data_IF_570290330311
#
_entry.id   IF_570290330311
#
_cell.length_a   1.000
_cell.length_b   1.000
_cell.length_c   1.000
_cell.angle_alpha   90.00
_cell.angle_beta   90.00
_cell.angle_gamma   90.00
#
_symmetry.space_group_name_H-M   'P 1'
#
loop_
_entity.id
_entity.type
_entity.pdbx_description
1 polymer ?
#
# COMPACT_ATOMS: atom_id res chain seq x y z
N UNK A 1 -32.05 -25.89 2.11
CA UNK A 1 -31.11 -27.40 1.36
C UNK A 1 -29.78 -26.11 1.88
N UNK A 2 -28.75 -26.66 2.74
CA UNK A 2 -27.22 -26.49 2.29
C UNK A 2 -26.49 -27.03 0.96
N UNK A 3 -26.25 -26.06 0.03
CA UNK A 3 -25.67 -27.41 -0.53
C UNK A 3 -24.23 -27.58 -0.09
N UNK A 4 -23.31 -28.72 -0.10
CA UNK A 4 -22.41 -29.37 0.31
C UNK A 4 -21.58 -28.64 -0.67
N UNK A 5 -20.59 -28.27 0.09
CA UNK A 5 -19.41 -27.75 -0.16
C UNK A 5 -18.84 -28.87 -1.04
N UNK A 6 -18.25 -28.47 -2.17
CA UNK A 6 -17.80 -29.91 -2.63
C UNK A 6 -16.49 -30.40 -2.21
N UNK A 7 -16.02 -31.31 -1.36
CA UNK A 7 -14.54 -31.64 -1.07
C UNK A 7 -13.39 -30.84 -2.17
N UNK A 8 -13.22 -30.02 -1.65
CA UNK A 8 -11.51 -29.39 -2.83
C UNK A 8 -10.53 -30.12 -2.36
N UNK A 9 -10.46 -31.40 -3.34
CA UNK A 9 -9.43 -31.55 -4.16
C UNK A 9 -8.27 -31.20 -4.02
N UNK A 10 -7.09 -30.97 -3.10
CA UNK A 10 -5.58 -30.43 -3.51
C UNK A 10 -5.52 -28.77 -4.00
N UNK A 11 -6.40 -28.16 -3.34
CA UNK A 11 -5.71 -26.67 -3.86
C UNK A 11 -4.78 -26.76 -2.16
N UNK A 12 -3.84 -26.60 -2.38
CA UNK A 12 -2.42 -26.34 -0.87
C UNK A 12 -3.25 -25.17 -0.67
N UNK A 13 -2.68 -25.19 0.58
CA UNK A 13 -2.77 -23.96 1.58
C UNK A 13 -1.54 -23.07 0.87
N UNK A 14 -0.97 -23.13 -0.13
CA UNK A 14 0.26 -22.80 -0.42
C UNK A 14 -0.32 -21.43 -1.81
N UNK A 15 -1.31 -21.64 -2.51
CA UNK A 15 -1.90 -21.13 -2.98
C UNK A 15 -2.01 -19.60 -2.96
N UNK A 16 -3.04 -19.26 -1.44
CA UNK A 16 -3.08 -17.88 -1.27
C UNK A 16 -2.11 -17.28 -0.90
N UNK A 17 -0.92 -18.01 -0.37
CA UNK A 17 -0.06 -17.47 -0.06
C UNK A 17 1.41 -17.05 -0.96
N UNK A 18 1.04 -18.26 -1.87
CA UNK A 18 2.02 -17.49 -3.46
C UNK A 18 0.98 -16.62 -4.37
N UNK A 19 -0.29 -16.36 -4.23
CA UNK A 19 -1.01 -15.31 -4.83
C UNK A 19 -0.50 -14.06 -4.02
N UNK A 20 -0.24 -13.63 -2.73
CA UNK A 20 0.52 -12.59 -2.11
C UNK A 20 1.49 -12.53 -2.42
N UNK A 21 2.60 -13.50 -2.55
CA UNK A 21 4.02 -13.46 -3.01
C UNK A 21 4.38 -13.43 -3.88
N UNK A 22 4.12 -13.37 -5.35
CA UNK A 22 3.92 -13.04 -6.49
C UNK A 22 3.65 -11.89 -6.85
N UNK A 23 2.29 -11.26 -6.25
CA UNK A 23 1.66 -10.17 -6.58
C UNK A 23 2.41 -9.46 -6.18
N UNK A 24 2.92 -9.15 -4.79
CA UNK A 24 3.99 -7.93 -4.12
C UNK A 24 4.98 -8.40 -4.93
N UNK A 25 5.64 -9.65 -5.24
CA UNK A 25 7.33 -9.42 -5.75
C UNK A 25 6.98 -8.78 -7.15
N UNK A 26 5.92 -8.81 -7.64
CA UNK A 26 6.07 -8.15 -8.72
C UNK A 26 6.21 -6.66 -8.32
N UNK A 27 5.38 -6.26 -7.75
CA UNK A 27 5.00 -4.66 -7.62
C UNK A 27 6.42 -4.54 -6.87
N UNK A 28 7.24 -5.34 -6.10
CA UNK A 28 8.48 -4.57 -5.40
C UNK A 28 9.64 -4.76 -6.48
N UNK A 29 9.43 -5.43 -7.69
CA UNK A 29 10.62 -5.47 -8.63
C UNK A 29 10.51 -3.81 -9.05
N UNK A 30 9.30 -3.30 -9.20
CA UNK A 30 9.34 -2.30 -10.47
C UNK A 30 9.33 -0.75 -9.32
N UNK A 31 8.36 -0.94 -8.52
CA UNK A 31 7.71 0.29 -7.53
C UNK A 31 8.76 1.10 -7.27
N UNK A 32 10.12 0.34 -6.15
CA UNK A 32 10.83 1.33 -5.69
C UNK A 32 11.84 2.58 -6.42
N UNK A 33 11.62 1.61 -8.08
CA UNK A 33 12.65 2.07 -8.79
C UNK A 33 11.94 2.97 -9.82
N UNK A 34 10.62 3.03 -10.10
CA UNK A 34 10.15 3.48 -10.95
C UNK A 34 9.74 4.91 -10.63
N UNK A 35 10.22 5.88 -10.29
CA UNK A 35 10.48 7.03 -10.40
C UNK A 35 12.03 7.48 -10.41
N UNK A 36 12.77 6.85 -10.01
CA UNK A 36 13.96 6.76 -10.46
C UNK A 36 14.11 6.97 -12.01
N UNK A 37 13.84 5.61 -12.41
CA UNK A 37 13.64 5.76 -13.74
C UNK A 37 12.93 6.50 -14.62
N UNK A 38 11.70 7.54 -14.15
CA UNK A 38 11.54 7.71 -15.05
C UNK A 38 12.36 9.20 -14.87
N UNK A 39 13.15 9.77 -13.83
CA UNK A 39 14.38 10.35 -13.53
C UNK A 39 14.98 10.16 -14.45
N UNK A 40 15.29 9.13 -15.02
CA UNK A 40 16.94 8.31 -15.64
C UNK A 40 15.91 9.12 -17.63
N UNK A 41 14.71 9.12 -17.61
CA UNK A 41 14.17 9.38 -18.88
C UNK A 41 14.58 11.01 -19.25
N UNK A 42 14.84 11.44 -18.18
CA UNK A 42 15.39 13.59 -18.56
C UNK A 42 13.72 13.73 -17.99
N UNK A 43 12.33 13.03 -17.34
CA UNK A 43 11.29 13.76 -16.86
C UNK A 43 11.53 14.75 -15.96
N UNK A 44 10.98 15.80 -15.88
CA UNK A 44 10.91 16.42 -14.32
C UNK A 44 10.50 16.19 -13.36
N UNK A 45 10.55 16.80 -11.88
CA UNK A 45 10.17 16.04 -10.32
C UNK A 45 8.60 16.46 -11.11
N UNK A 46 8.10 17.17 -11.47
CA UNK A 46 6.78 17.37 -11.32
C UNK A 46 6.13 16.74 -12.27
N UNK A 47 6.57 16.40 -13.78
CA UNK A 47 5.98 15.24 -13.72
C UNK A 47 5.75 13.98 -13.52
N UNK A 48 6.94 13.39 -12.70
CA UNK A 48 7.31 12.29 -11.85
C UNK A 48 6.04 12.45 -10.56
N UNK A 49 6.20 13.30 -10.28
CA UNK A 49 4.49 14.00 -9.27
C UNK A 49 3.61 13.55 -9.82
N UNK A 50 2.98 13.79 -11.02
CA UNK A 50 1.56 13.52 -11.98
C UNK A 50 1.66 12.18 -11.99
N UNK A 51 2.60 11.69 -12.32
CA UNK A 51 2.62 10.14 -12.58
C UNK A 51 2.39 8.96 -11.55
N UNK A 52 3.06 9.63 -10.42
CA UNK A 52 3.10 8.86 -9.31
C UNK A 52 1.74 9.05 -8.60
N UNK A 53 1.27 10.50 -8.43
CA UNK A 53 -0.73 10.11 -8.00
C UNK A 53 -1.32 9.28 -8.83
N UNK A 54 -1.14 9.41 -9.86
CA UNK A 54 -2.34 8.89 -10.75
C UNK A 54 -2.73 7.22 -10.48
N UNK A 55 -2.46 6.57 -9.80
CA UNK A 55 -2.63 5.22 -9.83
C UNK A 55 -2.86 5.42 -8.22
N UNK A 56 -2.60 6.10 -7.04
CA UNK A 56 -3.09 6.69 -6.35
C UNK A 56 -4.90 6.73 -6.28
N UNK A 57 -4.93 8.39 -7.40
CA UNK A 57 -5.94 8.76 -7.37
C UNK A 57 -7.25 7.89 -8.34
N UNK A 58 -6.76 7.18 -9.01
CA UNK A 58 -7.51 5.50 -9.62
C UNK A 58 -7.67 4.55 -9.17
N UNK A 59 -7.76 4.35 -7.90
CA UNK A 59 -7.75 3.41 -6.83
C UNK A 59 -9.21 3.84 -6.24
N UNK A 60 -9.32 5.08 -5.89
CA UNK A 60 -10.89 5.64 -5.68
C UNK A 60 -11.96 5.58 -6.62
N UNK A 61 -11.69 5.55 -7.59
CA UNK A 61 -12.42 5.50 -8.87
C UNK A 61 -12.61 3.83 -9.76
N UNK A 62 -11.53 3.66 -9.76
CA UNK A 62 -11.76 2.29 -10.60
C UNK A 62 -12.04 0.96 -9.78
N UNK A 63 -11.86 0.97 -8.48
CA UNK A 63 -12.29 -0.12 -7.66
C UNK A 63 -14.05 -0.21 -7.77
N UNK A 64 -14.78 0.54 -7.59
CA UNK A 64 -15.99 0.37 -7.68
C UNK A 64 -16.36 0.18 -9.04
N UNK A 65 -15.82 0.57 -10.26
CA UNK A 65 -16.54 0.40 -12.05
C UNK A 65 -16.22 -1.69 -12.30
N UNK A 66 -14.37 -1.66 -11.16
CA UNK A 66 -14.22 -2.99 -11.51
C UNK A 66 -15.44 -4.03 -10.67
N UNK A 67 -16.15 -3.52 -9.61
CA UNK A 67 -16.93 -4.23 -8.71
C UNK A 67 -18.08 -4.29 -9.83
N UNK A 68 -18.49 -3.18 -10.27
CA UNK A 68 -19.81 -3.22 -11.27
C UNK A 68 -19.60 -4.00 -12.66
N UNK A 69 -18.47 -4.27 -13.00
CA UNK A 69 -18.36 -4.39 -14.22
C UNK A 69 -18.37 -6.10 -13.73
N UNK A 70 -17.82 -6.48 -12.48
CA UNK A 70 -17.79 -8.03 -12.14
C UNK A 70 -19.44 -8.48 -11.92
N UNK A 71 -20.15 -7.48 -11.61
CA UNK A 71 -21.21 -7.91 -11.29
C UNK A 71 -21.89 -8.25 -12.10
N UNK A 72 -22.37 -7.48 -12.89
CA UNK A 72 -22.56 -7.15 -14.25
C UNK A 72 -22.69 -8.53 -15.63
N UNK A 73 -21.55 -8.67 -15.25
CA UNK A 73 -20.94 -9.76 -16.32
C UNK A 73 -21.08 -11.20 -15.68
N UNK A 74 -21.00 -11.28 -14.18
CA UNK A 74 -21.13 -12.82 -13.66
C UNK A 74 -19.55 -12.97 -13.15
N UNK A 75 -18.36 -12.05 -13.43
CA UNK A 75 -17.16 -12.44 -14.17
C UNK A 75 -15.94 -12.76 -12.48
N UNK A 76 -16.70 -12.94 -11.02
CA UNK A 76 -16.39 -12.36 -9.86
C UNK A 76 -15.10 -13.48 -10.11
N UNK A 77 -15.05 -14.65 -10.64
CA UNK A 77 -13.74 -15.43 -10.53
C UNK A 77 -12.56 -15.37 -11.14
N UNK A 78 -13.20 -14.18 -12.69
CA UNK A 78 -12.39 -14.73 -13.44
C UNK A 78 -11.25 -13.00 -13.59
N UNK A 79 -12.38 -12.15 -13.01
CA UNK A 79 -11.73 -10.49 -13.02
C UNK A 79 -10.35 -10.63 -12.67
N UNK A 80 -9.86 -10.85 -11.17
CA UNK A 80 -8.61 -10.86 -10.92
C UNK A 80 -7.36 -11.13 -11.73
N UNK A 81 -7.61 -12.56 -11.91
CA UNK A 81 -6.31 -13.26 -13.03
C UNK A 81 -6.09 -11.83 -14.11
N UNK A 82 -7.90 -11.69 -14.75
CA UNK A 82 -8.14 -11.04 -16.19
C UNK A 82 -6.92 -9.37 -15.94
N UNK A 83 -7.13 -8.89 -14.74
CA UNK A 83 -6.81 -7.47 -14.43
C UNK A 83 -5.61 -7.28 -14.26
N UNK A 84 -4.95 -8.96 -13.86
CA UNK A 84 -3.13 -9.27 -13.28
C UNK A 84 -2.66 -9.37 -14.58
N UNK A 85 -2.91 -9.97 -15.63
CA UNK A 85 -2.71 -10.59 -16.96
C UNK A 85 -2.52 -9.23 -17.73
N UNK A 86 -3.78 -8.28 -17.80
CA UNK A 86 -4.10 -7.13 -18.81
C UNK A 86 -3.14 -5.58 -17.85
N UNK A 87 -2.57 -5.85 -16.97
CA UNK A 87 -1.71 -4.83 -15.97
C UNK A 87 -0.26 -5.20 -16.69
N UNK A 88 0.31 -6.18 -17.32
CA UNK A 88 1.48 -6.72 -17.96
C UNK A 88 2.05 -5.51 -18.66
N UNK A 89 1.10 -5.48 -19.84
CA UNK A 89 1.12 -5.06 -21.23
C UNK A 89 1.67 -3.55 -20.91
N UNK A 90 0.32 -2.68 -19.91
CA UNK A 90 0.74 -1.17 -19.85
C UNK A 90 2.35 -1.35 -18.75
N UNK A 91 2.68 -1.99 -18.05
CA UNK A 91 3.71 -2.14 -17.34
C UNK A 91 5.03 -2.02 -18.32
N UNK A 92 5.24 -3.27 -19.44
CA UNK A 92 5.98 -3.00 -20.43
C UNK A 92 6.31 -2.19 -21.45
N UNK A 93 4.85 -1.35 -21.55
CA UNK A 93 5.43 -0.16 -22.25
C UNK A 93 5.59 1.20 -21.57
N UNK A 94 5.37 0.97 -20.49
CA UNK A 94 5.74 2.23 -19.47
C UNK A 94 7.49 2.52 -19.69
N UNK A 95 8.08 0.76 -19.89
CA UNK A 95 9.53 0.82 -20.26
C UNK A 95 9.90 1.13 -21.16
N UNK A 96 9.14 1.47 -22.59
CA UNK A 96 9.61 1.78 -24.10
C UNK A 96 9.34 3.26 -24.13
N UNK A 97 8.03 3.52 -23.60
CA UNK A 97 7.91 5.10 -24.01
C UNK A 97 8.84 6.06 -22.91
N UNK A 98 9.09 7.12 -23.76
CA UNK A 98 10.23 8.14 -23.36
C UNK A 98 10.03 9.49 -23.16
N UNK A 99 8.67 9.30 -23.97
CA UNK A 99 7.74 11.12 -23.23
C UNK A 99 6.65 10.98 -22.39
N UNK A 100 6.36 12.09 -21.57
CA UNK A 100 6.04 12.37 -20.41
C UNK A 100 4.10 12.28 -20.74
N UNK A 101 3.48 12.01 -21.98
CA UNK A 101 2.12 12.43 -22.83
C UNK A 101 2.11 11.18 -23.14
N UNK A 102 3.04 10.04 -23.74
CA UNK A 102 2.95 8.94 -23.97
C UNK A 102 2.74 7.76 -22.94
N UNK A 103 3.56 8.13 -21.86
CA UNK A 103 4.00 7.97 -20.30
C UNK A 103 2.56 8.21 -19.74
N UNK A 104 1.91 9.26 -19.48
CA UNK A 104 0.65 9.37 -18.74
C UNK A 104 -0.71 8.83 -19.48
N UNK A 105 -0.85 8.71 -20.59
CA UNK A 105 -1.95 7.70 -20.80
C UNK A 105 -1.77 5.94 -20.75
N UNK A 106 -0.28 5.49 -20.42
CA UNK A 106 0.43 4.51 -20.52
C UNK A 106 0.36 4.64 -18.70
N UNK A 107 0.45 4.70 -17.68
CA UNK A 107 0.13 5.34 -16.54
C UNK A 107 -1.41 5.33 -15.91
N UNK A 108 -2.16 5.74 -17.04
CA UNK A 108 -3.95 5.50 -16.34
C UNK A 108 -4.01 4.58 -17.03
N UNK A 109 -3.82 3.71 -18.06
CA UNK A 109 -4.56 2.61 -18.48
C UNK A 109 -3.96 1.33 -17.43
N UNK A 110 -2.64 1.75 -16.70
CA UNK A 110 -2.01 0.60 -15.69
C UNK A 110 -3.07 1.08 -14.69
N UNK A 111 -2.98 1.79 -13.98
CA UNK A 111 -3.75 2.16 -12.95
C UNK A 111 -4.80 1.66 -13.04
N UNK A 112 -5.94 1.43 -14.12
CA UNK A 112 -7.28 1.29 -13.98
C UNK A 112 -7.11 -0.05 -13.57
N UNK A 113 -6.29 -0.82 -14.12
CA UNK A 113 -6.34 -2.41 -14.48
C UNK A 113 -5.63 -2.57 -12.77
N UNK A 114 -4.47 -1.78 -12.57
CA UNK A 114 -3.71 -2.57 -10.88
C UNK A 114 -4.49 -2.26 -9.80
N UNK A 115 -5.19 -1.10 -9.90
CA UNK A 115 -5.81 -0.64 -8.75
C UNK A 115 -6.99 -1.62 -7.77
N UNK A 116 -7.56 -2.31 -8.67
CA UNK A 116 -8.38 -3.15 -7.82
C UNK A 116 -8.01 -4.76 -7.45
N UNK A 117 -6.49 -5.02 -7.22
CA UNK A 117 -5.90 -6.01 -7.92
C UNK A 117 -5.62 -6.27 -6.32
N UNK A 118 -4.99 -5.51 -5.71
CA UNK A 118 -5.35 -5.53 -3.65
C UNK A 118 -6.53 -6.28 -3.34
N UNK A 119 -7.58 -5.58 -3.46
CA UNK A 119 -8.90 -5.25 -2.68
C UNK A 119 -9.09 -6.86 -2.97
N UNK A 120 -9.03 -7.17 -4.54
CA UNK A 120 -9.98 -8.64 -4.95
C UNK A 120 -8.67 -9.81 -4.50
N UNK A 121 -7.64 -9.54 -4.31
CA UNK A 121 -6.50 -10.47 -3.95
C UNK A 121 -6.90 -11.13 -2.53
N UNK A 122 -7.14 -9.62 -1.36
CA UNK A 122 -7.99 -9.85 -0.48
C UNK A 122 -8.90 -10.57 0.01
N UNK A 123 -10.03 -10.31 -0.59
CA UNK A 123 -11.41 -10.76 -0.76
C UNK A 123 -11.19 -12.02 -1.30
N UNK A 124 -10.77 -12.60 -2.85
CA UNK A 124 -10.17 -14.14 -2.67
C UNK A 124 -9.58 -14.95 -1.98
N UNK A 125 -8.36 -14.32 -0.84
CA UNK A 125 -8.04 -15.12 0.25
C UNK A 125 -9.38 -15.17 1.24
N UNK A 126 -9.70 -13.92 1.87
CA UNK A 126 -10.34 -14.31 2.88
C UNK A 126 -11.70 -15.36 2.47
N UNK A 127 -12.18 -15.52 1.57
CA UNK A 127 -13.17 -16.50 1.14
C UNK A 127 -12.62 -18.01 0.71
N UNK A 128 -11.08 -18.07 0.49
CA UNK A 128 -10.73 -19.10 0.35
C UNK A 128 -10.45 -19.50 2.40
N UNK A 129 -10.07 -18.78 3.08
CA UNK A 129 -10.14 -19.21 4.34
C UNK A 129 -11.83 -19.51 4.94
N UNK A 130 -12.84 -18.89 4.54
CA UNK A 130 -14.10 -18.93 4.81
C UNK A 130 -13.77 -19.00 6.50
N UNK A 131 -14.38 -19.99 7.63
CA UNK A 131 -14.17 -19.38 9.00
C UNK A 131 -12.92 -19.74 9.60
N UNK A 132 -11.57 -19.71 8.79
CA UNK A 132 -10.50 -19.83 9.46
C UNK A 132 -9.73 -18.48 9.31
N UNK A 133 -10.58 -17.11 8.91
CA UNK A 133 -10.01 -15.80 8.92
C UNK A 133 -8.69 -15.43 9.99
N UNK A 134 -8.78 -16.00 10.70
CA UNK A 134 -7.35 -15.72 11.82
C UNK A 134 -6.29 -15.48 11.39
N UNK A 135 -5.49 -16.73 9.96
CA UNK A 135 -4.95 -17.29 9.28
C UNK A 135 -4.53 -16.22 8.49
N UNK A 136 -5.53 -14.95 8.16
CA UNK A 136 -5.01 -14.48 7.11
C UNK A 136 -4.02 -13.54 6.98
N UNK A 137 -3.25 -13.10 8.12
CA UNK A 137 -2.38 -12.13 9.22
C UNK A 137 -1.06 -13.40 8.03
N UNK A 138 -1.19 -14.37 8.67
CA UNK A 138 -0.16 -15.57 8.22
C UNK A 138 0.39 -15.73 6.75
N UNK A 139 -1.16 -15.72 6.22
CA UNK A 139 -0.42 -16.27 4.32
C UNK A 139 -0.35 -14.48 3.71
N UNK A 140 -0.78 -13.14 4.50
CA UNK A 140 -0.16 -11.88 4.16
C UNK A 140 1.31 -11.78 3.82
N UNK A 141 1.58 -12.22 5.23
CA UNK A 141 3.38 -11.95 5.58
C UNK A 141 4.00 -12.41 4.06
N UNK A 142 4.05 -13.32 3.31
CA UNK A 142 4.01 -14.08 2.10
C UNK A 142 4.34 -12.79 0.85
N UNK A 143 3.30 -11.95 1.32
CA UNK A 143 3.49 -10.47 0.31
C UNK A 143 4.62 -9.89 1.00
N UNK A 144 5.01 -9.53 2.05
CA UNK A 144 5.67 -8.80 2.04
C UNK A 144 7.43 -9.34 2.24
N UNK A 145 7.38 -10.53 2.31
CA UNK A 145 8.33 -11.33 1.96
C UNK A 145 8.67 -11.33 0.34
N UNK A 146 7.92 -11.11 -0.40
CA UNK A 146 7.76 -11.31 -2.01
C UNK A 146 8.46 -9.82 -2.36
N UNK A 147 7.78 -8.72 -1.57
CA UNK A 147 8.18 -7.38 -2.28
C UNK A 147 9.80 -7.21 -1.07
N UNK A 148 10.18 -7.39 -0.56
CA UNK A 148 11.63 -6.74 -0.46
C UNK A 148 12.32 -7.97 -0.66
N UNK A 149 12.61 -9.59 -0.87
CA UNK A 149 13.17 -10.05 -1.98
C UNK A 149 13.22 -9.79 -3.17
N UNK A 150 12.08 -9.47 -4.00
CA UNK A 150 12.24 -9.28 -5.17
C UNK A 150 12.85 -7.85 -5.34
N UNK A 151 12.48 -6.98 -4.30
CA UNK A 151 13.17 -5.37 -4.21
C UNK A 151 14.68 -5.64 -4.49
N UNK A 152 14.98 -6.31 -3.44
CA UNK A 152 16.77 -6.71 -3.48
C UNK A 152 17.35 -7.27 -4.58
N UNK A 153 16.72 -8.23 -4.90
CA UNK A 153 17.29 -9.13 -6.22
C UNK A 153 17.43 -8.26 -7.72
N UNK A 154 16.40 -7.21 -7.91
CA UNK A 154 16.20 -6.62 -8.61
C UNK A 154 16.82 -5.30 -8.91
N UNK A 155 17.07 -4.81 -7.52
CA UNK A 155 18.22 -3.61 -6.99
C UNK A 155 19.79 -4.41 -7.78
N UNK A 156 20.19 -5.60 -7.17
CA UNK A 156 21.73 -6.12 -7.16
C UNK A 156 21.84 -6.23 -9.06
N UNK A 157 20.95 -6.66 -9.44
CA UNK A 157 20.63 -7.21 -11.16
C UNK A 157 20.62 -6.24 -11.76
N UNK A 158 20.15 -4.84 -11.65
CA UNK A 158 19.82 -3.44 -12.17
C UNK A 158 21.23 -3.08 -12.22
N UNK A 159 22.06 -3.42 -11.76
CA UNK A 159 23.47 -2.66 -11.60
C UNK A 159 24.31 -3.63 -12.88
N UNK A 160 24.22 -5.15 -13.19
CA UNK A 160 24.50 -5.71 -14.17
C UNK A 160 23.84 -5.65 -15.32
N UNK A 161 23.01 -5.47 -15.33
CA UNK A 161 21.76 -5.58 -16.95
C UNK A 161 21.09 -4.63 -17.21
N UNK A 162 21.31 -3.29 -16.21
CA UNK A 162 20.37 -2.27 -16.45
C UNK A 162 18.76 -1.98 -16.33
N UNK A 163 18.33 -1.15 -16.35
CA UNK A 163 16.67 -1.44 -15.63
C UNK A 163 15.27 -1.89 -16.30
N UNK A 164 15.89 -2.47 -17.38
CA UNK A 164 14.80 -3.62 -18.23
C UNK A 164 14.72 -4.75 -17.01
N UNK A 165 15.78 -5.17 -16.45
CA UNK A 165 15.26 -6.32 -15.27
C UNK A 165 14.36 -5.78 -14.14
N UNK A 166 14.09 -4.98 -14.18
CA UNK A 166 12.90 -4.90 -12.97
C UNK A 166 11.71 -5.01 -14.10
N UNK A 167 11.49 -4.32 -15.25
CA UNK A 167 10.08 -4.93 -15.96
C UNK A 167 10.16 -6.39 -16.48
N UNK A 168 11.08 -7.07 -16.82
CA UNK A 168 11.39 -8.46 -16.75
C UNK A 168 10.81 -9.16 -15.80
N UNK A 169 11.53 -8.76 -14.29
CA UNK A 169 10.57 -9.62 -13.28
C UNK A 169 9.63 -9.32 -12.97
N UNK A 170 8.83 -8.10 -13.29
CA UNK A 170 7.56 -7.64 -13.28
C UNK A 170 6.70 -8.69 -13.85
N UNK A 171 7.01 -8.54 -15.27
CA UNK A 171 6.14 -9.56 -16.01
C UNK A 171 5.82 -10.95 -15.50
N UNK A 172 7.23 -11.57 -15.64
CA UNK A 172 7.29 -13.03 -15.15
C UNK A 172 6.44 -13.31 -13.54
N UNK A 173 6.89 -12.20 -12.76
CA UNK A 173 6.27 -12.41 -11.21
C UNK A 173 4.43 -12.51 -11.01
N UNK A 174 4.22 -10.84 -12.16
CA UNK A 174 2.94 -11.27 -12.44
C UNK A 174 2.28 -11.64 -13.13
N UNK A 175 2.48 -12.84 -14.00
CA UNK A 175 1.89 -13.84 -14.64
C UNK A 175 1.67 -15.33 -13.97
N UNK A 176 3.22 -15.24 -12.59
CA UNK A 176 2.98 -16.54 -11.80
C UNK A 176 1.80 -16.03 -10.67
N UNK A 177 1.49 -14.83 -10.53
CA UNK A 177 0.68 -14.05 -9.82
C UNK A 177 -1.01 -14.56 -9.76
N UNK A 178 -0.72 -14.05 -11.45
CA UNK A 178 -2.19 -14.58 -12.26
C UNK A 178 -2.65 -15.74 -12.64
N UNK A 179 -1.44 -16.59 -12.75
CA UNK A 179 -1.65 -18.40 -12.64
C UNK A 179 -2.16 -18.63 -11.38
N UNK A 180 -1.71 -18.07 -10.30
CA UNK A 180 -2.37 -18.40 -8.73
C UNK A 180 -3.83 -18.25 -8.47
N UNK A 181 -4.25 -16.63 -9.05
CA UNK A 181 -5.25 -16.09 -8.74
C UNK A 181 -6.39 -17.12 -10.18
N UNK A 182 -5.92 -17.97 -11.30
CA UNK A 182 -6.94 -18.59 -11.58
C UNK A 182 -7.18 -19.75 -10.89
N UNK A 183 -6.64 -20.25 -9.91
CA UNK A 183 -7.01 -21.42 -8.80
C UNK A 183 -7.44 -21.32 -7.53
N UNK A 184 -7.75 -19.63 -7.64
CA UNK A 184 -8.57 -18.93 -6.08
C UNK A 184 -9.67 -19.86 -6.62
N UNK A 185 -11.01 -19.98 -5.48
CA UNK A 185 -12.11 -20.11 -5.21
C UNK A 185 -13.31 -18.95 -5.86
N UNK A 186 -14.04 -18.54 -6.18
CA UNK A 186 -15.05 -17.38 -6.51
C UNK A 186 -14.90 -17.35 -5.27
N UNK A 187 -14.62 -15.78 -5.17
CA UNK A 187 -14.82 -14.63 -3.88
C UNK A 187 -16.54 -14.85 -3.09
N UNK A 188 -17.01 -15.40 -1.89
CA UNK A 188 -18.29 -15.04 -1.61
C UNK A 188 -18.46 -13.34 -1.77
N UNK A 189 -19.19 -12.89 -2.36
CA UNK A 189 -19.51 -11.97 -1.92
C UNK A 189 -20.55 -11.28 -0.99
N UNK A 190 -20.73 -11.42 0.02
CA UNK A 190 -21.89 -10.96 1.01
C UNK A 190 -22.28 -9.31 0.07
N UNK A 191 -23.53 -9.84 -0.06
CA UNK A 191 -24.29 -8.32 -0.42
C UNK A 191 -23.93 -7.27 0.80
N UNK A 192 -22.97 -6.65 0.68
CA UNK A 192 -23.10 -5.17 1.84
C UNK A 192 -23.83 -4.51 0.79
N UNK A 193 -24.23 -3.40 2.04
CA UNK A 193 -25.16 -2.61 2.01
C UNK A 193 -24.40 -1.08 1.71
N UNK A 194 -25.08 -0.66 0.38
CA UNK A 194 -24.46 0.62 -0.62
C UNK A 194 -23.46 1.58 0.30
N UNK A 195 -21.89 1.56 0.25
CA UNK A 195 -21.00 2.78 0.70
C UNK A 195 -21.85 3.78 1.39
N UNK A 196 -23.08 4.25 0.69
CA UNK A 196 -23.27 5.88 0.89
C UNK A 196 -24.30 6.09 1.35
N UNK A 197 -24.68 4.94 2.18
CA UNK A 197 -25.97 4.96 3.08
C UNK A 197 -25.94 5.46 4.28
N UNK A 198 -25.00 5.55 5.27
CA UNK A 198 -24.74 6.03 6.23
C UNK A 198 -23.24 7.05 6.76
N UNK A 199 -22.44 7.54 5.49
CA UNK A 199 -21.55 8.35 5.60
C UNK A 199 -22.02 9.49 6.29
N UNK A 200 -23.01 10.32 6.07
CA UNK A 200 -23.00 11.39 7.22
C UNK A 200 -23.49 11.20 9.11
N UNK A 201 -23.72 9.82 9.33
CA UNK A 201 -23.60 9.49 10.65
C UNK A 201 -21.95 9.49 10.87
N UNK A 202 -20.62 9.01 10.14
CA UNK A 202 -19.65 8.94 10.37
C UNK A 202 -18.74 10.05 10.26
N UNK A 203 -19.18 11.36 9.59
CA UNK A 203 -18.55 12.61 9.14
C UNK A 203 -18.97 13.34 10.86
N UNK A 204 -20.04 13.22 11.60
CA UNK A 204 -20.29 14.06 12.62
C UNK A 204 -19.38 13.84 13.83
N UNK A 205 -19.31 12.49 13.71
CA UNK A 205 -18.08 12.23 15.65
C UNK A 205 -16.80 12.65 15.18
N UNK A 206 -16.00 13.17 16.15
CA UNK A 206 -15.01 14.25 16.28
C UNK A 206 -13.69 13.09 16.36
N UNK A 207 -14.06 11.83 16.62
CA UNK A 207 -12.94 10.41 16.96
C UNK A 207 -12.94 9.98 15.48
N UNK A 208 -13.96 10.02 14.63
CA UNK A 208 -13.53 9.58 13.34
C UNK A 208 -12.92 10.87 12.11
N UNK A 209 -13.48 11.84 12.08
CA UNK A 209 -12.58 13.29 11.90
C UNK A 209 -11.57 13.30 12.08
N UNK A 210 -11.11 12.88 13.59
CA UNK A 210 -9.34 13.26 14.07
C UNK A 210 -9.15 11.87 13.19
N UNK A 211 -9.26 10.70 12.98
CA UNK A 211 -8.29 9.54 12.33
C UNK A 211 -8.42 9.71 11.16
N UNK A 212 -9.33 9.93 10.45
CA UNK A 212 -9.05 10.13 8.95
C UNK A 212 -8.48 11.27 8.53
N UNK A 213 -8.32 12.21 9.29
CA UNK A 213 -7.52 13.44 9.21
C UNK A 213 -6.25 12.99 9.49
N UNK A 214 -6.18 12.60 10.43
CA UNK A 214 -4.85 11.99 10.89
C UNK A 214 -4.28 11.18 9.73
N UNK A 215 -5.04 10.20 9.24
CA UNK A 215 -4.36 9.44 8.46
C UNK A 215 -3.94 9.99 7.14
N UNK A 216 -4.63 10.78 6.65
CA UNK A 216 -4.39 11.79 5.46
C UNK A 216 -3.19 12.66 5.43
N UNK A 217 -3.04 12.72 7.11
CA UNK A 217 -1.53 13.98 7.13
C UNK A 217 -0.81 12.67 6.95
N UNK A 218 -0.64 11.64 7.81
CA UNK A 218 0.28 10.77 7.99
C UNK A 218 0.56 10.00 6.41
N UNK A 219 -0.67 9.63 5.31
CA UNK A 219 -0.39 9.40 3.98
C UNK A 219 -0.05 10.41 3.35
N UNK A 220 0.06 11.07 3.53
CA UNK A 220 0.94 12.34 2.70
C UNK A 220 2.32 12.24 3.23
N UNK A 221 2.91 12.23 4.69
CA UNK A 221 3.79 12.18 5.03
C UNK A 221 4.54 10.94 4.17
N UNK A 222 3.90 9.79 4.41
CA UNK A 222 3.97 8.80 4.09
C UNK A 222 4.52 8.51 2.60
N UNK A 223 3.96 9.32 2.04
CA UNK A 223 4.09 9.23 -0.09
C UNK A 223 5.35 10.02 -0.28
N UNK A 224 5.38 11.37 0.62
CA UNK A 224 7.01 11.87 0.43
C UNK A 224 8.66 10.95 0.42
N UNK A 225 8.01 9.80 1.17
CA UNK A 225 9.36 8.87 1.65
C UNK A 225 8.88 8.28 0.40
N UNK A 226 7.95 7.51 -0.18
CA UNK A 226 7.42 6.49 -1.15
C UNK A 226 7.68 6.76 -2.73
N UNK A 227 7.69 7.92 -3.09
CA UNK A 227 7.66 8.71 -3.65
C UNK A 227 9.19 9.06 -4.12
N UNK A 228 9.76 9.72 -3.30
CA UNK A 228 11.06 10.53 -3.76
C UNK A 228 12.08 10.05 -2.87
N UNK A 229 11.81 9.08 -1.62
CA UNK A 229 13.12 8.91 -1.14
C UNK A 229 14.70 8.04 -1.99
N UNK A 230 13.69 7.05 -2.74
CA UNK A 230 14.71 6.87 -3.83
C UNK A 230 15.39 7.22 -4.84
N UNK A 231 14.71 8.69 -5.22
CA UNK A 231 15.22 9.20 -6.02
C UNK A 231 16.04 9.94 -5.43
N UNK A 232 15.87 10.55 -3.92
CA UNK A 232 17.15 11.28 -3.36
C UNK A 232 18.48 10.23 -3.05
N UNK A 233 17.89 9.09 -2.44
CA UNK A 233 19.32 7.86 -2.29
C UNK A 233 20.07 8.44 -3.63
N UNK A 234 19.22 8.02 -4.65
CA UNK A 234 20.59 8.10 -6.15
C UNK A 234 20.79 9.36 -6.45
N UNK A 235 20.37 10.39 -5.93
CA UNK A 235 21.25 11.48 -5.68
C UNK A 235 22.16 11.99 -4.64
N UNK A 236 22.11 11.12 -3.92
CA UNK A 236 23.48 11.36 -3.14
C UNK A 236 24.22 10.10 -3.27
N UNK A 237 23.98 9.35 -4.71
CA UNK A 237 25.18 8.55 -5.21
C UNK A 237 24.89 7.00 -4.95
N UNK A 238 23.35 6.64 -4.66
CA UNK A 238 23.35 5.33 -4.23
C UNK A 238 23.17 4.17 -5.46
N UNK A 239 23.88 3.45 -5.34
CA UNK A 239 23.98 2.43 -6.41
C UNK A 239 22.42 1.45 -6.47
N UNK A 240 22.20 1.31 -7.89
CA UNK A 240 21.00 0.26 -7.34
C UNK A 240 20.75 -1.07 -6.74
N UNK A 241 21.54 -1.72 -6.62
CA UNK A 241 22.00 -2.58 -5.36
C UNK A 241 21.69 -2.11 -3.56
N UNK A 242 22.24 -0.84 -3.68
CA UNK A 242 21.85 -0.39 -2.60
C UNK A 242 20.48 0.35 -1.87
N UNK A 243 19.76 0.37 -3.25
CA UNK A 243 18.38 0.62 -3.49
C UNK A 243 17.61 -0.17 -3.06
N UNK A 244 17.94 -1.55 -3.82
CA UNK A 244 17.19 -2.51 -3.49
C UNK A 244 17.72 -3.31 -1.91
N UNK A 245 18.84 -3.04 -1.73
CA UNK A 245 19.09 -3.71 0.39
C UNK A 245 18.14 -2.67 0.83
N UNK A 246 18.00 -1.58 0.53
CA UNK A 246 17.07 -0.13 1.24
C UNK A 246 15.75 -1.01 1.26
N UNK A 247 15.00 -1.31 -0.06
CA UNK A 247 13.97 -2.02 0.07
C UNK A 247 13.71 -3.42 1.17
N UNK A 248 14.65 -4.41 0.68
CA UNK A 248 14.84 -5.55 1.61
C UNK A 248 14.69 -4.96 2.87
N UNK A 249 15.55 -4.19 3.76
CA UNK A 249 16.08 -3.23 4.90
C UNK A 249 14.25 -3.30 5.76
N UNK A 250 13.33 -2.81 5.07
CA UNK A 250 12.18 -2.43 5.44
C UNK A 250 11.72 -3.84 6.12
N UNK A 251 11.63 -4.90 5.23
CA UNK A 251 11.26 -6.19 6.00
C UNK A 251 11.45 -6.40 7.62
N UNK A 252 12.72 -6.68 7.70
CA UNK A 252 13.52 -6.84 9.14
C UNK A 252 12.56 -6.70 10.20
N UNK A 253 12.60 -4.81 10.53
CA UNK A 253 11.40 -5.13 12.03
C UNK A 253 9.49 -5.08 11.14
N UNK A 254 9.09 -5.31 9.92
CA UNK A 254 8.21 -4.99 9.56
C UNK A 254 7.49 -6.71 9.87
N UNK A 255 8.36 -7.78 9.77
CA UNK A 255 7.92 -8.96 10.29
C UNK A 255 7.34 -9.63 11.39
N UNK A 256 8.55 -8.95 12.59
CA UNK A 256 8.30 -9.25 13.62
C UNK A 256 7.51 -8.04 14.62
N UNK A 257 7.24 -7.12 13.83
CA UNK A 257 5.92 -6.36 14.33
C UNK A 257 4.47 -6.38 13.94
N UNK A 258 4.16 -7.17 12.43
CA UNK A 258 3.05 -7.72 12.58
C UNK A 258 2.95 -9.43 13.39
N UNK A 259 3.76 -9.84 13.32
CA UNK A 259 3.37 -11.32 14.28
C UNK A 259 2.87 -10.80 15.65
N UNK A 260 3.74 -9.76 16.08
CA UNK A 260 3.14 -9.57 18.07
C UNK A 260 2.48 -8.31 17.83
N UNK A 261 1.91 -8.03 16.57
CA UNK A 261 0.77 -7.19 16.44
C UNK A 261 -0.25 -6.82 17.23
N UNK A 262 -1.18 -8.42 17.09
CA UNK A 262 -2.19 -8.57 18.30
C UNK A 262 -1.83 -8.59 19.66
N UNK A 263 -0.76 -9.17 20.24
CA UNK A 263 -0.32 -9.06 21.51
C UNK A 263 0.07 -7.47 22.37
N UNK A 264 0.34 -6.78 20.96
CA UNK A 264 0.55 -5.22 20.95
C UNK A 264 -0.36 -4.22 21.34
N UNK A 265 -1.39 -5.20 20.75
CA UNK A 265 -3.25 -4.50 20.57
C UNK A 265 -3.64 -4.53 21.84
N UNK A 266 -3.37 -5.80 22.65
CA UNK A 266 -3.86 -6.10 24.01
C UNK A 266 -3.38 -4.71 25.04
N UNK A 267 -1.69 -4.89 24.57
CA UNK A 267 -0.92 -4.11 25.92
C UNK A 267 -1.43 -2.67 25.63
N UNK A 268 -1.17 -2.07 24.59
CA UNK A 268 -0.89 -0.40 24.04
C UNK A 268 -2.51 -0.04 23.56
N UNK A 269 -3.56 -0.91 23.01
CA UNK A 269 -4.93 -0.51 22.58
C UNK A 269 -4.48 -0.01 20.90
N UNK A 270 -5.53 -0.02 20.46
CA UNK A 270 -5.35 0.21 19.05
C UNK A 270 -5.21 1.47 18.23
N UNK A 271 -5.36 2.77 19.51
CA UNK A 271 -5.17 3.76 19.54
C UNK A 271 -3.86 4.38 19.71
N UNK A 272 -3.02 3.30 20.90
CA UNK A 272 -1.63 3.76 21.18
C UNK A 272 -0.67 3.21 20.31
N UNK A 273 -1.27 2.16 19.41
CA UNK A 273 -0.28 2.05 18.22
C UNK A 273 -0.84 2.88 16.82
N UNK A 274 -1.60 3.37 16.99
CA UNK A 274 -1.26 4.85 15.76
C UNK A 274 -0.97 5.69 16.36
N UNK A 275 -0.93 6.17 17.71
CA UNK A 275 -0.25 7.07 17.85
C UNK A 275 1.40 6.67 18.23
N UNK A 276 2.01 5.50 18.39
CA UNK A 276 3.41 5.15 18.53
C UNK A 276 3.93 5.21 17.08
N UNK A 277 2.81 4.55 16.01
CA UNK A 277 3.31 4.81 14.37
C UNK A 277 3.45 6.03 13.57
N UNK A 278 2.96 6.72 14.39
CA UNK A 278 2.92 8.26 13.83
C UNK A 278 4.36 8.70 14.34
N UNK A 279 4.72 8.74 15.98
CA UNK A 279 6.39 9.15 16.52
C UNK A 279 7.29 8.37 15.23
N UNK A 280 7.02 7.00 15.17
CA UNK A 280 7.98 6.37 14.19
C UNK A 280 8.21 7.11 12.52
N UNK A 281 7.08 7.67 12.32
CA UNK A 281 7.36 7.95 10.96
C UNK A 281 7.67 9.32 10.81
N UNK A 282 7.73 10.43 12.40
CA UNK A 282 7.97 11.17 12.24
C UNK A 282 9.61 11.21 12.58
N UNK A 283 10.52 10.00 13.27
CA UNK A 283 11.77 9.98 13.42
C UNK A 283 12.55 9.58 11.80
N UNK A 284 11.00 8.47 11.19
CA UNK A 284 11.80 8.37 9.88
C UNK A 284 11.99 9.09 9.27
N UNK A 285 11.23 10.51 9.18
CA UNK A 285 11.48 11.36 8.25
C UNK A 285 12.59 12.36 8.65
N UNK A 286 11.76 12.71 9.66
CA UNK A 286 13.64 13.70 10.36
C UNK A 286 14.91 12.79 10.14
N UNK A 287 15.07 11.86 10.49
CA UNK A 287 16.28 11.00 10.32
C UNK A 287 16.83 10.48 8.44
N UNK A 288 15.66 10.95 7.52
CA UNK A 288 15.88 11.19 6.03
C UNK A 288 16.36 12.27 5.83
N UNK A 289 15.83 13.59 6.53
CA UNK A 289 16.63 15.04 6.53
C UNK A 289 17.47 15.24 6.37
N UNK A 290 18.14 14.24 7.41
CA UNK A 290 19.63 14.50 7.64
C UNK A 290 20.42 13.65 7.00
N UNK A 291 20.03 13.02 6.06
CA UNK A 291 20.79 11.91 5.44
C UNK A 291 21.89 12.94 4.58
N UNK A 292 23.03 12.24 4.50
CA UNK A 292 24.25 13.16 4.05
C UNK A 292 24.88 11.81 2.73
N UNK A 293 24.82 10.33 3.44
CA UNK A 293 25.87 9.57 2.71
C UNK A 293 24.15 8.38 2.60
N UNK A 294 24.06 7.82 1.77
CA UNK A 294 23.06 6.90 1.45
C UNK A 294 23.57 5.59 1.90
N UNK A 295 24.20 4.93 2.35
CA UNK A 295 24.31 3.90 2.89
C UNK A 295 23.50 3.89 4.56
N UNK A 296 23.25 4.97 4.92
CA UNK A 296 22.68 5.19 6.17
C UNK A 296 20.84 5.45 5.94
N UNK A 297 20.77 5.36 4.36
CA UNK A 297 18.70 4.95 3.99
C UNK A 297 18.72 3.76 4.09
N UNK A 298 19.37 2.46 4.57
CA UNK A 298 19.22 1.28 4.55
C UNK A 298 18.40 1.04 6.30
N UNK A 299 19.64 1.55 7.26
CA UNK A 299 18.89 1.76 8.45
C UNK A 299 18.20 2.90 8.71
N UNK A 300 17.41 3.97 8.27
CA UNK A 300 16.62 4.83 8.52
C UNK A 300 15.16 4.28 7.36
N UNK A 301 15.62 3.63 6.52
CA UNK A 301 14.53 2.61 6.00
C UNK A 301 13.92 1.46 6.88
N UNK A 302 14.56 0.69 7.88
CA UNK A 302 13.81 -0.58 8.58
C UNK A 302 13.24 0.14 9.36
N UNK A 303 13.09 2.00 10.09
CA UNK A 303 11.47 2.48 10.58
C UNK A 303 10.70 2.59 9.63
N UNK A 304 10.29 2.18 8.62
CA UNK A 304 9.23 1.57 7.57
C UNK A 304 8.35 0.58 8.36
N UNK A 305 9.29 -0.62 9.13
CA UNK A 305 8.83 -1.48 8.96
C UNK A 305 7.52 -1.46 10.63
N UNK A 306 8.51 -0.69 11.78
CA UNK A 306 7.49 -0.70 13.04
C UNK A 306 6.27 0.35 12.60
N UNK A 307 6.55 1.72 11.97
CA UNK A 307 5.89 2.58 11.34
C UNK A 307 4.00 1.40 10.53
N UNK A 308 4.32 1.00 9.68
CA UNK A 308 3.72 -0.17 8.53
C UNK A 308 2.73 -0.45 9.28
N UNK A 309 3.76 -1.84 9.88
CA UNK A 309 2.56 -2.28 10.82
C UNK A 309 1.82 -2.16 11.74
N UNK A 310 2.79 -1.29 12.61
CA UNK A 310 1.80 -0.71 13.93
C UNK A 310 0.43 0.06 13.78
N UNK A 311 0.43 0.95 12.69
CA UNK A 311 -0.47 1.42 12.18
C UNK A 311 -1.03 0.96 11.24
N UNK A 312 -1.15 0.13 10.64
CA UNK A 312 -1.90 -0.83 9.72
C UNK A 312 -2.72 -1.80 10.78
N UNK A 313 -2.38 -2.51 11.97
CA UNK A 313 -2.93 -2.81 12.63
C UNK A 313 -3.66 -2.24 13.52
N UNK A 314 -3.19 -0.89 13.90
CA UNK A 314 -4.03 -0.07 15.10
C UNK A 314 -5.12 0.79 14.09
N UNK A 315 -5.00 0.93 12.59
CA UNK A 315 -5.97 1.58 12.22
C UNK A 315 -6.65 0.81 11.54
N UNK A 316 -6.86 0.13 11.25
CA UNK A 316 -8.08 -1.83 11.16
C UNK A 316 -8.96 -1.85 11.99
N UNK A 317 -8.51 -2.19 13.49
CA UNK A 317 -9.23 -2.12 14.59
C UNK A 317 -9.58 -1.17 15.00
N UNK A 318 -8.97 0.21 15.11
CA UNK A 318 -9.43 1.36 15.49
C UNK A 318 -10.86 1.76 14.82
N UNK A 319 -10.58 1.69 13.66
CA UNK A 319 -11.73 1.44 12.67
C UNK A 319 -13.09 0.94 12.83
N UNK A 320 -12.70 -0.30 13.12
CA UNK A 320 -13.83 -1.67 13.53
C UNK A 320 -14.23 -0.83 15.02
N UNK A 321 -13.51 -0.54 15.76
CA UNK A 321 -13.92 -0.13 17.43
C UNK A 321 -15.02 0.71 17.22
N UNK A 322 -14.91 1.93 16.27
CA UNK A 322 -15.63 3.31 15.76
C UNK A 322 -16.46 3.58 15.03
N UNK A 323 -16.60 2.27 14.27
CA UNK A 323 -17.62 1.94 13.24
C UNK A 323 -18.89 1.99 13.68
N UNK A 324 -20.11 2.28 13.49
CA UNK A 324 -21.02 1.86 13.71
C UNK A 324 -21.78 0.45 13.04
N UNK A 325 -22.78 -0.14 13.84
CA UNK A 325 -23.55 -1.70 14.05
C UNK A 325 -23.39 -1.91 11.88
N UNK A 326 -22.68 -2.65 11.62
CA UNK A 326 -23.03 -2.87 10.20
C UNK A 326 -22.41 -2.22 8.88
N UNK A 327 -21.34 -0.97 10.14
CA UNK A 327 -20.39 -0.39 8.64
C UNK A 327 -19.08 -0.63 8.46
N UNK A 328 -18.55 -1.97 9.29
CA UNK A 328 -16.87 -1.98 9.52
C UNK A 328 -16.41 -2.18 7.70
N UNK A 329 -16.90 -2.46 7.31
CA UNK A 329 -16.46 -2.85 5.39
C UNK A 329 -15.81 -1.31 4.80
N UNK A 330 -17.23 -0.70 5.14
CA UNK A 330 -17.14 1.02 5.01
C UNK A 330 -16.30 1.91 5.46
N UNK A 331 -16.23 1.76 6.80
CA UNK A 331 -14.79 1.97 7.63
C UNK A 331 -13.59 2.00 7.63
N UNK A 332 -12.98 1.16 7.13
CA UNK A 332 -11.82 0.36 6.51
C UNK A 332 -11.67 1.06 5.04
N UNK A 333 -12.72 1.26 4.78
CA UNK A 333 -12.45 1.51 2.81
C UNK A 333 -12.41 3.17 2.99
N UNK A 334 -12.69 4.12 3.92
CA UNK A 334 -12.57 5.49 4.17
C UNK A 334 -11.35 5.31 5.09
N UNK A 335 -10.96 5.07 5.72
CA UNK A 335 -9.61 5.01 5.97
C UNK A 335 -8.56 4.82 4.85
N UNK A 336 -8.79 3.77 4.27
CA UNK A 336 -7.94 3.39 3.15
C UNK A 336 -8.27 4.55 1.90
N UNK A 337 -9.20 5.01 1.84
CA UNK A 337 -9.45 6.41 0.58
C UNK A 337 -8.80 7.18 1.65
N UNK A 338 -8.77 7.38 2.73
CA UNK A 338 -7.73 8.88 3.62
C UNK A 338 -6.70 8.77 3.50
N UNK A 339 -5.63 7.55 3.88
CA UNK A 339 -4.31 7.01 3.64
C UNK A 339 -3.60 6.90 2.16
N UNK A 340 -4.12 5.89 1.57
CA UNK A 340 -3.57 6.12 0.42
C UNK A 340 -4.52 6.98 -0.90
N UNK A 341 -5.61 6.85 -0.71
CA UNK A 341 -6.22 8.00 -2.00
C UNK A 341 -5.75 9.45 -2.22
N UNK A 342 -6.24 9.72 -0.75
CA UNK A 342 -6.09 11.36 -0.92
C UNK A 342 -4.89 11.64 -0.07
N UNK A 343 -4.37 11.32 0.71
CA UNK A 343 -2.91 11.03 1.19
C UNK A 343 -2.15 11.00 -0.07
N UNK A 344 -2.49 10.11 -0.55
CA UNK A 344 -1.47 9.47 -1.70
C UNK A 344 -1.15 10.53 -2.77
N UNK A 345 -2.32 10.81 -3.05
CA UNK A 345 -1.89 12.24 -4.51
C UNK A 345 -1.53 13.11 -3.51
N UNK A 346 -2.33 14.10 -2.69
CA UNK A 346 -1.78 14.82 -2.15
C UNK A 346 -0.36 14.75 -1.71
N UNK A 347 0.25 13.49 -1.28
CA UNK A 347 1.90 13.57 -0.93
C UNK A 347 2.67 13.04 -1.78
N UNK A 348 2.06 12.89 -3.12
CA UNK A 348 3.11 12.71 -4.71
C UNK A 348 3.26 14.24 -5.40
N UNK A 349 1.52 15.08 -4.95
CA UNK A 349 1.66 16.32 -5.89
C UNK A 349 2.50 17.20 -4.81
N UNK A 350 2.33 17.75 -3.51
CA UNK A 350 2.66 18.45 -2.46
C UNK A 350 4.32 18.24 -2.33
N UNK A 351 4.95 16.95 -2.00
CA UNK A 351 6.52 15.80 -2.04
C UNK A 351 6.77 16.81 -3.27
N UNK A 352 6.63 16.60 -4.39
CA UNK A 352 7.58 16.70 -5.82
C UNK A 352 7.46 18.97 -5.70
N UNK A 353 6.32 19.20 -5.42
CA UNK A 353 6.82 20.79 -5.33
C UNK A 353 8.08 21.02 -4.21
N UNK A 354 7.60 20.35 -3.27
CA UNK A 354 8.74 20.72 -1.94
C UNK A 354 10.07 20.26 -2.64
N UNK A 355 10.18 19.12 -2.95
CA UNK A 355 11.67 18.43 -3.40
C UNK A 355 12.43 19.31 -4.93
N UNK A 356 11.88 19.70 -5.29
CA UNK A 356 11.76 20.55 -6.65
C UNK A 356 12.12 22.00 -6.29
N UNK A 357 11.45 22.74 -5.01
CA UNK A 357 11.57 24.43 -5.09
C UNK A 357 12.26 24.38 -3.99
N UNK A 358 12.35 23.86 -2.96
CA UNK A 358 13.38 23.87 -1.76
C UNK A 358 14.06 22.85 -1.52
N UNK A 359 14.12 21.81 -1.34
CA UNK A 359 14.91 20.52 -1.42
C UNK A 359 14.37 19.43 -0.63
N UNK A 360 15.12 18.38 -1.10
CA UNK A 360 14.38 16.59 -0.23
C UNK A 360 14.34 16.83 1.24
N UNK A 361 15.67 17.75 1.62
CA UNK A 361 15.42 17.52 3.43
C UNK A 361 14.47 18.33 3.81
N UNK A 362 14.09 19.70 3.07
CA UNK A 362 12.66 20.14 3.95
C UNK A 362 11.37 19.53 3.89
N UNK A 363 11.15 18.87 2.37
CA UNK A 363 9.95 18.27 1.90
C UNK A 363 10.04 16.99 3.26
N UNK A 364 11.00 16.44 3.93
CA UNK A 364 10.94 15.32 4.40
C UNK A 364 10.33 16.66 6.05
N UNK A 365 11.11 17.14 6.18
CA UNK A 365 10.61 17.81 7.69
C UNK A 365 9.26 18.49 7.75
N UNK A 366 9.16 18.97 6.34
CA UNK A 366 7.63 19.61 6.06
C UNK A 366 6.26 18.08 6.35
N UNK A 367 7.10 17.10 5.92
CA UNK A 367 6.48 15.62 6.26
C UNK A 367 6.21 15.15 7.60
N UNK A 368 7.13 15.68 8.40
CA UNK A 368 7.71 15.37 9.67
C UNK A 368 6.44 16.31 10.56
N UNK A 369 6.61 17.49 10.12
CA UNK A 369 5.46 18.86 10.55
C UNK A 369 4.42 18.29 10.22
N UNK A 370 3.61 17.56 9.37
CA UNK A 370 2.27 17.38 8.48
C UNK A 370 1.58 15.76 9.66
N UNK A 371 2.58 15.08 9.77
CA UNK A 371 2.45 13.52 10.67
C UNK A 371 2.44 14.47 12.48
N UNK A 372 3.11 14.92 12.57
CA UNK A 372 2.83 15.98 14.10
C UNK A 372 1.70 16.80 14.04
N UNK A 373 1.63 17.59 13.62
CA UNK A 373 -0.32 17.85 13.19
C UNK A 373 -1.18 16.46 13.91
N UNK A 374 -1.11 15.33 12.28
CA UNK A 374 -1.97 14.31 12.69
C UNK A 374 -1.99 13.68 13.87
N UNK A 375 -0.71 13.60 14.50
CA UNK A 375 -0.72 13.03 15.75
C UNK A 375 -1.18 13.90 17.18
N UNK A 376 -1.19 15.55 17.18
CA UNK A 376 -1.81 16.21 18.34
C UNK A 376 -3.52 16.26 17.87
N UNK A 377 -3.95 16.37 16.86
CA UNK A 377 -5.01 16.11 15.98
C UNK A 377 -5.37 14.97 16.85
N UNK A 378 -5.26 13.80 16.47
CA UNK A 378 -5.49 12.59 16.91
C UNK A 378 -5.54 11.98 18.52
N UNK A 379 -4.28 12.52 19.08
CA UNK A 379 -4.21 12.32 20.31
C UNK A 379 -5.38 13.28 20.84
N UNK A 380 -5.83 14.13 20.40
CA UNK A 380 -6.36 14.90 21.35
C UNK A 380 -8.00 14.84 21.30
N UNK A 381 -8.71 14.48 20.01
CA UNK A 381 -10.19 14.36 19.48
C UNK A 381 -9.97 12.41 19.56
N UNK A 382 -9.40 11.56 19.38
CA UNK A 382 -9.69 10.27 19.17
C UNK A 382 -9.61 9.76 20.61
N UNK A 383 -9.97 10.23 21.94
CA UNK A 383 -10.24 9.59 23.14
C UNK A 383 -11.55 8.89 23.13
N UNK A 384 -11.56 7.45 23.58
CA UNK A 384 -12.66 6.93 24.09
C UNK A 384 -13.46 7.99 24.84
N UNK A 385 -15.03 8.39 24.65
CA UNK A 385 -16.08 8.74 25.37
C UNK A 385 -15.96 7.85 26.54
N UNK A 386 -15.11 8.46 27.87
CA UNK A 386 -15.75 7.63 29.39
C UNK A 386 -16.97 7.28 29.55
N UNK A 387 -17.60 6.51 28.78
CA UNK A 387 -19.15 6.06 29.44
C UNK A 387 -19.25 5.03 28.45
N UNK A 388 -18.58 4.32 27.94
CA UNK A 388 -18.78 2.83 26.77
C UNK A 388 -18.06 1.54 27.49
N UNK A 389 -17.92 1.32 28.35
CA UNK A 389 -17.86 -0.12 29.17
C UNK A 389 -18.83 -0.36 29.73
N UNK A 390 -18.84 -1.37 28.95
CA UNK A 390 -19.51 -2.69 29.62
C UNK A 390 -20.93 -2.79 30.00
N UNK A 391 -22.07 -3.11 28.46
CA UNK A 391 -23.06 -4.14 28.56
C UNK A 391 -23.46 -5.10 27.42
#
# INVERSE_FOLDING_TARGET
>A
MRKKVPSTSHISNLSPSLLFFFYFAATGSVTPFLNVFYQDKGLSIPQISILGALPMGLTLLAAPVWAGIADYFGLHRKILPLIMFLSIPFMVLIGFFNTFWTLLVVVILYGICSSPIMSLSDNSVLSFLGSERSRYGHLRLWGSIGWGLSGWLTGVFMECMGPTVAFTAFVILMALGGWMAMQMPEPDLEKGDPYWTNLGKVIRDNRWISFLLGSFLAGTAFMFISNYFFIFLKDLGAPSGLQGLTVASSIILELPFFIFSANLIKKVSARGLILFSFIVLILRLLLSSLLKNPYWGVLVNMLHGPFYSTFWAGAVNYARDIAPRGLGASAQALFAASFFGLGGVMGALLGGVLFEQFSPSVMFQVGAGLTLIGLILFARLGRPTSGQTSD
#
